data_IF_873955242047
#
_entry.id   IF_873955242047
#
_cell.length_a   1.000
_cell.length_b   1.000
_cell.length_c   1.000
_cell.angle_alpha   90.00
_cell.angle_beta   90.00
_cell.angle_gamma   90.00
#
_symmetry.space_group_name_H-M   'P 1'
#
loop_
_entity.id
_entity.type
_entity.pdbx_description
1 polymer ?
#
# COMPACT_ATOMS: atom_id res chain seq x y z
N UNK A 1 -3.75 9.33 9.90
CA UNK A 1 -4.24 7.73 9.90
C UNK A 1 -5.28 7.39 10.38
N UNK A 2 -6.08 6.42 9.84
CA UNK A 2 -7.09 6.23 10.29
C UNK A 2 -7.51 4.34 9.26
N UNK A 3 -7.05 3.39 10.14
CA UNK A 3 -7.35 1.85 10.18
C UNK A 3 -9.23 1.57 10.15
N UNK A 4 -10.12 1.60 9.08
CA UNK A 4 -11.30 1.67 8.78
C UNK A 4 -11.83 -0.06 8.99
N UNK A 5 -10.86 -0.59 8.92
CA UNK A 5 -11.46 -2.84 8.88
C UNK A 5 -11.63 -2.71 7.43
N UNK A 6 -12.57 -4.05 7.83
CA UNK A 6 -13.14 -4.68 6.09
C UNK A 6 -13.58 -3.71 5.97
N UNK A 7 -13.85 -2.93 4.67
CA UNK A 7 -14.43 -2.72 3.68
C UNK A 7 -14.86 -3.41 2.29
N UNK A 8 -16.16 -2.82 1.42
CA UNK A 8 -16.55 -3.67 0.34
C UNK A 8 -16.87 -3.11 -0.94
N UNK A 9 -16.33 -3.19 -1.76
CA UNK A 9 -16.31 -2.39 -3.01
C UNK A 9 -16.56 -3.16 -4.50
N UNK A 10 -16.37 -1.90 -5.55
CA UNK A 10 -15.91 -2.51 -6.98
C UNK A 10 -14.85 -2.69 -7.28
N UNK A 11 -14.89 -3.50 -8.46
CA UNK A 11 -13.38 -3.81 -9.21
C UNK A 11 -12.68 -2.34 -8.99
N UNK A 12 -13.21 -1.08 -9.50
CA UNK A 12 -12.84 0.13 -9.36
C UNK A 12 -11.81 0.94 -8.60
N UNK A 13 -12.98 0.27 -7.40
CA UNK A 13 -12.33 0.79 -5.88
C UNK A 13 -10.93 -0.18 -5.17
N UNK A 14 -11.21 -1.14 -5.76
CA UNK A 14 -10.64 -2.87 -5.63
C UNK A 14 -8.91 -2.64 -5.98
N UNK A 15 -8.13 -1.71 -5.68
CA UNK A 15 -7.16 -1.17 -5.82
C UNK A 15 -6.28 -1.09 -5.11
N UNK A 16 -4.84 -1.37 -4.93
CA UNK A 16 -3.81 -1.14 -3.38
C UNK A 16 -3.96 -0.07 -3.16
N UNK A 17 -4.30 1.30 -4.16
CA UNK A 17 -3.98 2.60 -3.78
C UNK A 17 -4.90 3.09 -4.55
N UNK A 18 -5.89 4.07 -3.69
CA UNK A 18 -7.25 5.12 -4.12
C UNK A 18 -6.70 6.53 -4.12
N UNK A 19 -6.91 7.55 -4.88
CA UNK A 19 -6.39 9.06 -4.40
C UNK A 19 -8.32 9.39 -4.91
N UNK A 20 -8.76 9.39 -3.85
CA UNK A 20 -9.86 10.61 -3.05
C UNK A 20 -9.40 12.17 -3.45
N UNK A 21 -10.78 12.88 -3.55
CA UNK A 21 -10.56 14.13 -3.52
C UNK A 21 -9.52 14.43 -2.21
N UNK A 22 -10.10 14.33 -0.73
CA UNK A 22 -9.79 14.83 0.48
C UNK A 22 -8.57 13.82 1.39
N UNK A 23 -8.59 12.25 0.59
CA UNK A 23 -8.09 11.52 1.45
C UNK A 23 -7.76 10.44 0.36
N UNK A 24 -6.42 9.86 0.60
CA UNK A 24 -5.64 8.70 0.22
C UNK A 24 -6.17 7.11 0.97
N UNK A 25 -6.20 6.24 0.22
CA UNK A 25 -7.44 5.52 0.72
C UNK A 25 -6.19 3.83 0.28
N UNK A 26 -5.32 2.72 1.12
CA UNK A 26 -5.07 2.19 1.27
C UNK A 26 -5.75 0.86 1.35
N UNK A 27 -5.51 -0.07 0.04
CA UNK A 27 -6.45 -1.10 0.68
C UNK A 27 -5.41 -2.63 0.34
N UNK A 28 -5.27 -3.57 1.40
CA UNK A 28 -4.70 -4.66 1.31
C UNK A 28 -5.42 -6.22 1.67
N UNK A 29 -5.21 -7.08 1.61
CA UNK A 29 -6.02 -8.48 0.97
C UNK A 29 -6.84 -8.51 0.25
N UNK A 30 -7.19 -7.98 -0.57
CA UNK A 30 -8.14 -7.61 -1.91
C UNK A 30 -8.99 -8.75 -2.05
N UNK A 31 -9.92 -9.55 -1.91
CA UNK A 31 -10.44 -10.35 -2.42
C UNK A 31 -11.63 -10.18 -3.27
N UNK A 32 -12.50 -11.10 -4.48
CA UNK A 32 -13.31 -11.10 -4.99
C UNK A 32 -14.58 -11.77 -3.97
N UNK A 33 -16.03 -11.42 -3.85
CA UNK A 33 -16.77 -11.65 -3.21
C UNK A 33 -17.89 -12.52 -4.51
N UNK A 34 -17.75 -14.03 -4.90
CA UNK A 34 -18.53 -14.66 -5.48
C UNK A 34 -19.90 -14.72 -5.53
N UNK A 35 -20.64 -14.65 -4.00
CA UNK A 35 -21.97 -15.00 -4.10
C UNK A 35 -22.08 -14.06 -2.47
N UNK A 36 -23.46 -13.97 -2.36
CA UNK A 36 -24.02 -13.28 -1.35
C UNK A 36 -24.50 -13.85 -0.71
N UNK A 37 -25.22 -13.46 0.92
CA UNK A 37 -25.38 -14.16 1.90
C UNK A 37 -26.48 -15.25 1.76
N UNK A 38 -27.43 -14.78 0.56
CA UNK A 38 -28.46 -15.64 0.15
C UNK A 38 -28.20 -16.60 -1.33
N UNK A 39 -26.92 -16.61 -1.27
CA UNK A 39 -25.97 -17.65 -2.49
C UNK A 39 -25.97 -17.34 -3.19
N UNK A 40 -26.48 -16.12 -3.77
CA UNK A 40 -26.63 -15.89 -5.57
C UNK A 40 -25.17 -15.44 -5.67
N UNK A 41 -24.91 -16.02 -7.41
CA UNK A 41 -23.35 -15.01 -7.68
C UNK A 41 -23.94 -13.84 -7.71
N UNK A 42 -22.60 -13.19 -7.17
CA UNK A 42 -22.48 -11.28 -7.20
C UNK A 42 -21.19 -11.35 -8.10
N UNK A 43 -21.26 -10.42 -9.09
CA UNK A 43 -20.04 -10.26 -9.92
C UNK A 43 -19.80 -8.83 -9.54
N UNK A 44 -18.65 -8.53 -9.81
CA UNK A 44 -18.14 -7.43 -9.56
C UNK A 44 -18.08 -7.10 -8.12
N UNK A 45 -18.16 -7.11 -7.08
CA UNK A 45 -17.87 -6.78 -5.56
C UNK A 45 -16.42 -7.49 -4.97
N UNK A 46 -15.66 -7.15 -4.09
CA UNK A 46 -14.42 -7.23 -3.75
C UNK A 46 -14.56 -7.05 -2.11
N UNK A 47 -14.03 -7.58 -1.11
CA UNK A 47 -13.75 -7.27 0.11
C UNK A 47 -12.46 -6.87 0.52
N UNK A 48 -11.64 -5.46 1.16
CA UNK A 48 -10.47 -5.55 1.42
C UNK A 48 -10.50 -4.54 2.87
N UNK A 49 -9.02 -5.12 3.48
CA UNK A 49 -9.00 -4.00 4.64
C UNK A 49 -8.23 -2.68 3.90
N UNK A 50 -8.89 -1.48 4.50
CA UNK A 50 -8.67 -0.52 4.49
C UNK A 50 -8.36 0.84 5.49
N UNK A 51 -6.86 0.83 4.70
CA UNK A 51 -6.44 2.23 5.65
C UNK A 51 -6.55 3.19 5.01
N UNK A 52 -7.14 4.80 5.62
CA UNK A 52 -7.16 6.05 5.55
C UNK A 52 -6.11 6.86 5.30
N UNK A 53 -5.61 8.14 5.19
CA UNK A 53 -4.56 8.86 5.27
C UNK A 53 -5.20 10.53 4.80
N UNK A 54 -4.87 11.48 5.28
CA UNK A 54 -5.02 12.79 4.79
C UNK A 54 -4.53 12.73 3.93
N UNK A 55 -3.93 13.65 2.47
CA UNK A 55 -3.18 13.61 1.36
C UNK A 55 -1.54 13.95 2.28
N UNK A 56 -1.63 15.33 3.17
CA UNK A 56 -1.12 15.88 3.72
C UNK A 56 0.52 14.60 4.19
N UNK A 57 -0.56 13.96 5.11
CA UNK A 57 0.11 12.67 6.15
C UNK A 57 0.90 11.91 5.34
N UNK A 58 0.10 11.15 4.23
CA UNK A 58 0.47 10.45 3.15
C UNK A 58 1.79 10.96 2.27
N UNK A 59 1.74 11.35 2.27
CA UNK A 59 3.30 12.83 1.49
C UNK A 59 3.83 12.77 2.34
N UNK A 60 4.09 12.77 3.77
CA UNK A 60 4.90 13.16 4.89
C UNK A 60 5.39 11.28 4.88
N UNK A 61 4.35 10.83 5.00
CA UNK A 61 5.19 8.96 4.52
C UNK A 61 6.22 8.57 3.88
N UNK A 62 5.52 8.84 2.44
CA UNK A 62 6.29 8.90 0.85
C UNK A 62 8.07 9.28 1.77
N UNK A 63 7.68 10.40 1.78
CA UNK A 63 8.94 11.21 1.90
C UNK A 63 9.97 10.42 2.72
N UNK A 64 9.16 10.37 3.61
CA UNK A 64 10.03 9.61 4.82
C UNK A 64 10.42 8.11 4.26
N UNK A 65 9.54 7.48 3.69
CA UNK A 65 10.37 5.78 3.48
C UNK A 65 11.14 6.21 2.02
N UNK A 66 11.48 7.62 0.57
CA UNK A 66 11.83 7.54 0.39
C UNK A 66 13.86 7.84 0.86
N UNK A 67 13.21 8.74 2.24
CA UNK A 67 14.39 9.44 2.99
C UNK A 67 15.55 8.13 3.07
N UNK A 68 14.36 6.47 3.97
CA UNK A 68 15.26 5.87 4.38
C UNK A 68 15.23 4.97 3.40
N UNK A 69 14.87 4.55 1.95
CA UNK A 69 15.25 3.81 1.06
C UNK A 69 16.34 4.36 0.67
N UNK A 70 16.91 5.64 0.27
CA UNK A 70 17.95 6.33 -0.07
C UNK A 70 18.85 6.02 1.02
N UNK A 71 19.07 6.13 1.96
CA UNK A 71 20.09 5.97 3.37
C UNK A 71 20.59 4.64 3.00
N UNK A 72 19.67 3.56 3.15
CA UNK A 72 19.88 2.44 3.05
C UNK A 72 20.55 1.74 1.70
N UNK A 73 20.57 2.32 0.33
CA UNK A 73 20.78 1.99 -0.78
C UNK A 73 22.09 2.84 -1.16
N UNK A 74 22.57 3.90 0.00
CA UNK A 74 23.45 4.35 0.05
C UNK A 74 24.67 3.46 1.17
N UNK A 75 24.08 3.22 2.23
CA UNK A 75 24.92 2.66 2.87
C UNK A 75 25.21 1.21 2.43
N UNK A 76 24.40 0.70 2.05
CA UNK A 76 24.77 -0.71 1.14
C UNK A 76 25.64 -0.66 0.22
N UNK A 77 26.19 0.66 -0.81
CA UNK A 77 26.71 1.03 -1.36
C UNK A 77 28.51 1.03 -0.99
N UNK A 78 28.11 1.73 0.37
CA UNK A 78 29.48 1.57 0.89
C UNK A 78 29.79 0.42 1.52
N UNK A 79 28.95 -0.23 1.79
CA UNK A 79 29.70 -1.78 2.45
C UNK A 79 30.20 -2.55 1.35
N UNK A 80 29.53 -2.70 -0.18
CA UNK A 80 30.21 -3.00 -1.00
C UNK A 80 31.69 -2.76 -1.98
N UNK A 81 31.48 -1.24 -1.76
CA UNK A 81 33.18 -0.43 -1.70
C UNK A 81 34.14 -1.46 -0.79
N UNK A 82 33.95 -1.10 0.58
CA UNK A 82 34.55 -1.87 1.64
C UNK A 82 35.01 -3.13 1.18
N UNK A 83 33.97 -4.29 0.82
CA UNK A 83 34.43 -5.38 0.62
C UNK A 83 35.23 -5.61 -0.85
N UNK A 84 34.93 -5.18 -1.37
CA UNK A 84 35.80 -4.76 -3.18
C UNK A 84 37.47 -4.68 -2.80
N UNK A 85 37.45 -3.34 -1.72
CA UNK A 85 38.70 -3.02 -1.25
C UNK A 85 39.23 -3.70 -0.39
N UNK A 86 38.78 -4.60 0.29
CA UNK A 86 39.38 -5.96 1.31
C UNK A 86 39.85 -6.74 0.76
N UNK A 87 39.41 -7.43 -0.92
CA UNK A 87 39.76 -8.28 -1.58
C UNK A 87 40.28 -8.10 -2.71
N UNK A 88 41.05 -6.79 -3.26
CA UNK A 88 42.19 -6.34 -4.09
C UNK A 88 43.58 -6.04 -2.87
#
# INVERSE_FOLDING_TARGET
MKNIGIVRGNSEQAKELVIGKDKVYIHTDITPITTDTRGNEVKDLFEYHEIQYDKDEYIELLAKQNAELTSGLTDTQLALCEIYEATN
#
